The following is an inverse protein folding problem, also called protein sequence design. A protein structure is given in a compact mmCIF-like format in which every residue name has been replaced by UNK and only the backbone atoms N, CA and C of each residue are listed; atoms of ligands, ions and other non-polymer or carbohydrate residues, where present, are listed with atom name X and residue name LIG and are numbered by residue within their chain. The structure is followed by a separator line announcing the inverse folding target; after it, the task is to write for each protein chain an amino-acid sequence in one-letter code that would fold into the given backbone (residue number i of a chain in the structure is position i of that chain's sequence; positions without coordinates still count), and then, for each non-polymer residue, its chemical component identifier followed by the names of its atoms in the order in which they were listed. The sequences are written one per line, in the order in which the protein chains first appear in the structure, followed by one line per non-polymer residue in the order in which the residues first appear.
data_IF_583980367865
#
_entry.id   IF_583980367865
#
_cell.length_a   1.000
_cell.length_b   1.000
_cell.length_c   1.000
_cell.angle_alpha   90.00
_cell.angle_beta   90.00
_cell.angle_gamma   90.00
#
_symmetry.space_group_name_H-M   'P 1'
#
loop_
_entity.id
_entity.type
_entity.pdbx_description
1 polymer ?
#
# COMPACT_ATOMS: atom_id res chain seq x y z
N UNK A 1 -34.96 -1.46 -0.42
CA UNK A 1 -33.84 -0.44 -0.90
C UNK A 1 -33.03 -0.87 0.84
N UNK A 2 -31.72 -1.51 0.64
CA UNK A 2 -31.00 -1.97 1.41
C UNK A 2 -29.64 -0.52 1.12
N UNK A 3 -29.53 0.03 2.26
CA UNK A 3 -28.34 1.13 1.80
C UNK A 3 -27.17 0.15 1.62
N UNK A 4 -26.51 0.48 0.86
CA UNK A 4 -24.80 -0.30 0.65
C UNK A 4 -23.94 0.66 1.24
N UNK A 5 -23.61 0.76 2.86
CA UNK A 5 -22.97 1.26 3.15
C UNK A 5 -21.73 0.82 2.66
N UNK A 6 -21.42 2.31 2.05
CA UNK A 6 -19.71 2.09 1.65
C UNK A 6 -18.67 2.55 2.92
N UNK A 7 -18.19 1.59 3.36
CA UNK A 7 -17.21 1.76 4.59
C UNK A 7 -16.50 1.68 3.93
N UNK A 8 -15.74 3.05 3.68
CA UNK A 8 -14.06 3.26 3.50
C UNK A 8 -13.51 2.36 4.39
N UNK A 9 -12.78 1.59 4.60
CA UNK A 9 -11.89 1.21 5.22
C UNK A 9 -10.32 1.78 4.86
N UNK A 10 -10.56 3.20 5.70
CA UNK A 10 -9.88 4.33 6.13
C UNK A 10 -8.87 3.04 7.11
N UNK A 11 -8.11 2.47 6.60
CA UNK A 11 -6.16 2.00 7.56
C UNK A 11 -6.00 3.54 7.83
N UNK A 12 -6.48 3.94 8.78
CA UNK A 12 -5.74 5.34 9.75
C UNK A 12 -5.00 4.69 10.26
N UNK A 13 -3.29 4.31 10.03
CA UNK A 13 -2.60 3.71 10.79
C UNK A 13 -2.11 5.26 10.64
N UNK A 14 -3.09 5.47 12.19
CA UNK A 14 -2.06 6.64 13.30
C UNK A 14 -1.47 5.96 13.54
N UNK A 15 0.23 6.25 13.00
CA UNK A 15 1.37 5.92 13.37
C UNK A 15 1.54 7.10 14.53
N UNK A 16 0.98 7.36 15.14
CA UNK A 16 1.11 8.49 16.18
C UNK A 16 3.03 9.06 16.38
N UNK A 17 3.54 8.96 15.20
CA UNK A 17 5.27 9.28 15.20
C UNK A 17 5.39 10.30 16.56
N UNK A 18 5.54 9.39 17.38
CA UNK A 18 6.27 10.28 18.76
C UNK A 18 7.78 10.95 18.09
N UNK A 19 7.49 12.27 18.24
CA UNK A 19 8.84 13.00 18.43
C UNK A 19 10.16 12.20 17.98
N UNK A 20 11.16 12.23 17.28
CA UNK A 20 12.27 11.73 17.36
C UNK A 20 13.10 12.11 19.35
N UNK A 21 13.58 11.19 19.79
CA UNK A 21 14.03 10.86 21.13
C UNK A 21 15.38 11.87 20.39
N UNK A 22 15.77 12.86 20.38
CA UNK A 22 17.23 13.45 20.73
C UNK A 22 18.18 12.92 20.06
N UNK A 23 18.89 13.48 18.55
CA UNK A 23 20.01 13.34 17.74
C UNK A 23 19.93 13.59 16.40
N UNK A 24 20.83 14.28 15.60
CA UNK A 24 21.87 15.11 16.11
C UNK A 24 21.50 16.49 15.52
N UNK A 25 22.33 17.75 16.16
CA UNK A 25 22.29 19.02 15.89
C UNK A 25 21.37 19.38 14.30
N UNK A 26 20.66 20.72 14.14
CA UNK A 26 20.22 21.10 13.28
C UNK A 26 20.95 21.96 11.96
N UNK A 27 20.73 20.59 10.65
CA UNK A 27 22.01 21.12 9.24
C UNK A 27 21.66 20.29 8.25
N UNK A 28 21.98 18.86 8.63
CA UNK A 28 22.43 17.63 7.72
C UNK A 28 20.97 16.52 7.58
N UNK A 29 20.00 16.52 8.50
CA UNK A 29 18.74 15.56 8.11
C UNK A 29 17.69 16.16 7.61
N UNK A 30 16.75 15.03 7.25
CA UNK A 30 15.30 15.39 6.95
C UNK A 30 14.52 15.96 8.39
N UNK A 31 14.41 16.89 8.36
CA UNK A 31 12.90 18.13 9.74
C UNK A 31 12.02 16.83 9.67
N UNK A 32 11.91 17.38 11.14
CA UNK A 32 10.78 16.24 11.57
C UNK A 32 9.44 16.13 11.06
N UNK A 33 9.29 16.90 10.55
CA UNK A 33 8.17 17.21 9.26
C UNK A 33 8.08 16.50 8.31
N UNK A 34 9.13 16.23 7.59
CA UNK A 34 9.37 15.72 6.20
C UNK A 34 9.42 14.09 6.49
N UNK A 35 10.51 13.88 7.50
CA UNK A 35 10.76 12.53 8.34
C UNK A 35 9.13 11.66 8.49
N UNK A 36 8.37 12.53 9.10
CA UNK A 36 6.76 11.87 9.08
C UNK A 36 6.07 11.83 8.31
N UNK A 37 6.09 12.87 7.26
CA UNK A 37 5.63 12.63 5.55
C UNK A 37 5.97 11.52 5.08
N UNK A 38 7.19 10.90 4.82
CA UNK A 38 7.61 9.94 4.21
C UNK A 38 7.34 8.82 4.95
N UNK A 39 7.53 8.59 6.57
CA UNK A 39 7.34 7.84 7.07
C UNK A 39 6.05 6.80 7.03
N UNK A 40 5.19 8.24 7.12
CA UNK A 40 3.30 7.70 7.02
C UNK A 40 3.68 7.80 6.27
N UNK A 41 3.71 7.51 4.18
CA UNK A 41 3.41 7.26 3.44
C UNK A 41 4.03 6.17 2.71
N UNK A 42 5.50 5.55 3.64
CA UNK A 42 5.98 3.92 3.44
C UNK A 42 5.34 3.34 4.06
N UNK A 43 5.19 3.87 4.78
CA UNK A 43 4.44 2.95 6.24
C UNK A 43 2.85 2.18 5.53
N UNK A 44 2.09 3.13 4.88
CA UNK A 44 0.81 2.96 4.43
C UNK A 44 1.08 1.77 3.15
N UNK A 45 2.20 2.46 2.24
CA UNK A 45 2.36 1.55 1.18
C UNK A 45 3.19 0.15 1.55
N UNK A 46 3.72 0.19 2.43
CA UNK A 46 3.88 -1.26 3.37
C UNK A 46 2.87 -2.38 3.30
N UNK A 47 1.80 -1.41 4.43
CA UNK A 47 0.58 -2.40 4.59
C UNK A 47 -0.38 -2.77 3.49
N UNK A 48 -0.23 -1.84 2.67
CA UNK A 48 -0.57 -2.05 0.92
C UNK A 48 -0.05 -3.45 0.28
N UNK A 49 1.14 -3.69 0.27
CA UNK A 49 1.39 -4.28 -0.27
C UNK A 49 1.55 -6.03 0.39
N UNK A 50 1.84 -6.02 2.03
CA UNK A 50 1.08 -7.02 2.50
C UNK A 50 -0.20 -7.07 2.07
N UNK A 51 -0.93 -6.07 2.33
CA UNK A 51 -2.72 -6.75 2.47
C UNK A 51 -3.07 -7.71 0.96
N UNK A 52 -1.85 -6.96 -0.15
CA UNK A 52 -2.10 -7.36 -1.56
C UNK A 52 -1.87 -8.99 -1.21
N UNK A 53 -0.83 -9.46 -0.41
CA UNK A 53 -1.03 -11.15 -0.47
C UNK A 53 -1.94 -11.50 0.19
N UNK A 54 -2.44 -11.50 0.60
CA UNK A 54 -3.50 -12.41 1.06
C UNK A 54 -5.57 -12.11 0.46
N UNK A 55 -5.30 -11.09 -1.07
CA UNK A 55 -6.83 -10.28 -1.57
C UNK A 55 -6.84 -11.24 -2.69
N UNK A 56 -7.76 -12.19 -3.04
CA UNK A 56 -9.01 -12.67 -4.15
C UNK A 56 -9.15 -11.64 -5.23
N UNK A 57 -9.15 -10.48 -4.65
CA UNK A 57 -8.96 -9.53 -5.37
C UNK A 57 -7.90 -8.76 -5.86
N UNK A 58 -6.71 -9.19 -5.94
CA UNK A 58 -5.27 -8.79 -6.01
C UNK A 58 -5.34 -7.24 -5.76
N UNK A 59 -6.26 -6.57 -5.33
CA UNK A 59 -6.47 -5.09 -5.62
C UNK A 59 -6.51 -4.41 -3.47
N UNK A 60 -6.66 -5.45 -3.08
CA UNK A 60 -6.58 -4.84 -1.29
C UNK A 60 -5.27 -3.92 -2.06
N UNK A 61 -5.82 -2.37 -0.90
CA UNK A 61 -5.27 -1.53 -1.00
C UNK A 61 -5.52 -0.82 -1.90
N UNK A 62 -6.31 -0.49 -3.30
CA UNK A 62 -6.61 0.02 -3.98
C UNK A 62 -7.70 0.24 -3.09
N UNK A 63 -8.24 1.11 -2.62
CA UNK A 63 -9.66 0.91 -1.75
C UNK A 63 -11.25 0.73 -2.67
N UNK A 64 -10.93 0.73 -3.60
CA UNK A 64 -11.66 0.95 -4.61
C UNK A 64 -12.56 -0.70 -5.42
N UNK A 65 -11.35 -1.56 -4.89
CA UNK A 65 -11.76 -3.46 -5.71
C UNK A 65 -12.44 -3.61 -4.85
N UNK A 66 -13.16 -3.90 -3.87
CA UNK A 66 -14.33 -5.09 -3.51
C UNK A 66 -15.41 -5.04 -4.39
N UNK A 67 -15.65 -5.69 -5.34
CA UNK A 67 -16.48 -5.70 -6.75
C UNK A 67 -16.58 -7.28 -6.66
N UNK A 68 -16.32 -8.13 -6.27
CA UNK A 68 -16.56 -9.37 -7.19
C UNK A 68 -17.35 -10.17 -5.99
N UNK A 69 -17.63 -9.73 -4.64
CA UNK A 69 -18.66 -10.53 -3.90
C UNK A 69 -19.69 -9.19 -2.88
N UNK A 70 -21.00 -9.60 -3.84
CA UNK A 70 -22.34 -8.78 -3.74
C UNK A 70 -22.41 -7.52 -3.66
N UNK A 71 -22.25 -7.10 -5.31
CA UNK A 71 -22.63 -5.99 -6.12
C UNK A 71 -21.96 -4.84 -5.70
N UNK A 72 -21.05 -4.96 -7.44
CA UNK A 72 -20.83 -3.74 -7.64
C UNK A 72 -21.57 -2.34 -7.67
N UNK A 73 -20.84 -1.34 -7.32
CA UNK A 73 -21.67 -0.15 -7.03
C UNK A 73 -21.78 0.51 -8.07
N UNK A 74 -23.06 1.21 -8.27
CA UNK A 74 -23.31 1.66 -9.57
C UNK A 74 -22.53 2.63 -10.48
N UNK A 75 -21.83 3.09 -9.49
CA UNK A 75 -20.73 4.06 -10.38
C UNK A 75 -19.44 2.94 -10.70
N UNK A 76 -19.38 2.38 -10.74
CA UNK A 76 -18.71 1.00 -11.35
C UNK A 76 -18.97 0.48 -12.71
N UNK A 77 -18.02 0.09 -13.31
CA UNK A 77 -18.35 -0.57 -14.23
C UNK A 77 -17.30 -1.47 -14.99
N UNK A 78 -17.48 -2.74 -15.17
CA UNK A 78 -16.64 -3.85 -15.64
C UNK A 78 -16.03 -4.17 -17.00
N UNK A 79 -15.02 -4.43 -17.50
CA UNK A 79 -15.46 -4.65 -18.92
C UNK A 79 -14.01 -5.80 -18.81
N UNK A 80 -14.31 -6.67 -20.16
CA UNK A 80 -15.68 -7.36 -20.12
C UNK A 80 -16.52 -7.96 -19.03
N UNK A 81 -17.65 -8.50 -19.40
CA UNK A 81 -19.07 -8.66 -18.28
C UNK A 81 -19.65 -9.24 -18.96
N UNK A 82 -19.76 -11.24 -18.73
CA UNK A 82 -19.24 -11.76 -17.66
C UNK A 82 -17.66 -11.52 -17.75
N UNK A 83 -16.63 -11.60 -16.90
CA UNK A 83 -15.99 -12.11 -17.01
C UNK A 83 -15.14 -13.30 -17.13
N UNK A 84 -14.11 -13.67 -18.31
CA UNK A 84 -13.60 -14.99 -18.38
C UNK A 84 -13.00 -15.54 -17.07
N UNK A 85 -12.48 -16.49 -16.88
CA UNK A 85 -11.62 -17.08 -16.36
C UNK A 85 -11.39 -18.97 -17.03
N UNK A 86 -10.26 -18.72 -17.84
CA UNK A 86 -10.03 -20.05 -18.81
C UNK A 86 -9.18 -21.42 -17.85
N UNK A 87 -8.90 -20.95 -16.80
CA UNK A 87 -7.95 -21.51 -16.08
C UNK A 87 -8.75 -22.37 -14.87
N UNK A 88 -9.76 -21.80 -14.42
CA UNK A 88 -10.69 -22.29 -13.28
C UNK A 88 -10.27 -21.63 -11.84
N UNK A 89 -8.96 -20.68 -11.93
CA UNK A 89 -8.77 -20.44 -10.53
C UNK A 89 -9.31 -19.36 -9.50
N UNK A 90 -10.14 -18.42 -10.44
CA UNK A 90 -10.98 -17.69 -9.78
C UNK A 90 -10.65 -16.51 -10.24
N UNK A 91 -9.42 -16.58 -10.92
CA UNK A 91 -8.96 -14.78 -11.18
C UNK A 91 -9.29 -14.85 -12.57
N UNK A 92 -10.34 -13.45 -13.24
CA UNK A 92 -10.48 -13.08 -14.61
C UNK A 92 -9.00 -13.17 -15.34
N UNK A 93 -8.85 -13.65 -16.68
CA UNK A 93 -8.09 -13.83 -17.48
C UNK A 93 -7.83 -11.72 -17.84
N UNK A 94 -8.74 -11.00 -17.76
CA UNK A 94 -9.04 -10.04 -18.09
C UNK A 94 -10.00 -8.78 -17.52
N UNK A 95 -10.10 -7.76 -16.82
CA UNK A 95 -11.16 -6.87 -16.26
C UNK A 95 -10.87 -5.62 -16.03
N UNK A 96 -10.96 -5.03 -17.16
CA UNK A 96 -11.07 -3.62 -16.34
C UNK A 96 -12.41 -3.37 -16.04
N UNK A 97 -12.41 -2.49 -14.10
CA UNK A 97 -12.88 -1.78 -13.75
C UNK A 97 -12.69 -0.49 -13.78
N UNK A 98 -13.62 0.20 -14.54
CA UNK A 98 -13.97 1.57 -14.52
C UNK A 98 -14.82 2.61 -13.13
N UNK A 99 -14.07 3.47 -12.29
CA UNK A 99 -14.58 4.25 -11.48
C UNK A 99 -15.24 5.53 -11.82
N UNK A 100 -16.02 5.56 -11.71
CA UNK A 100 -17.08 7.07 -11.45
C UNK A 100 -18.02 7.61 -10.17
N UNK A 101 -17.17 7.25 -8.91
CA UNK A 101 -18.12 6.76 -7.99
C UNK A 101 -18.01 8.69 -7.50
N UNK A 102 -19.16 9.03 -6.97
CA UNK A 102 -18.94 10.62 -6.44
C UNK A 102 -20.06 10.35 -5.01
N UNK A 103 -19.78 11.09 -4.08
CA UNK A 103 -20.80 11.03 -2.90
C UNK A 103 -20.89 12.59 -2.32
N UNK A 104 -21.72 13.17 -2.01
CA UNK A 104 -21.11 14.71 -1.73
C UNK A 104 -22.39 14.80 -0.94
N UNK A 105 -22.23 15.53 0.25
CA UNK A 105 -23.03 15.79 1.76
C UNK A 105 -22.51 16.88 2.87
N UNK A 106 -23.72 17.11 3.30
CA UNK A 106 -23.06 18.68 4.37
C UNK A 106 -22.17 18.41 5.25
N UNK A 107 -21.36 17.43 4.93
CA UNK A 107 -19.89 16.97 5.91
C UNK A 107 -19.07 17.03 4.80
N UNK A 108 -19.29 17.60 3.30
CA UNK A 108 -18.32 17.14 2.24
C UNK A 108 -18.27 16.51 1.11
N UNK A 109 -17.69 15.89 0.84
CA UNK A 109 -17.49 15.32 -0.42
C UNK A 109 -16.64 14.01 -0.45
N UNK A 110 -16.80 12.49 -1.46
CA UNK A 110 -15.73 11.80 -1.57
C UNK A 110 -15.90 11.24 -3.03
N UNK A 111 -14.86 11.15 -3.77
CA UNK A 111 -15.11 10.66 -4.86
C UNK A 111 -13.66 9.90 -5.51
N UNK A 112 -14.06 8.42 -5.41
CA UNK A 112 -13.26 7.80 -6.43
C UNK A 112 -13.16 7.54 -7.97
N UNK A 113 -12.47 8.02 -8.93
CA UNK A 113 -12.19 7.83 -10.40
C UNK A 113 -10.82 7.40 -11.19
N UNK A 114 -11.09 6.65 -12.47
CA UNK A 114 -9.84 6.37 -13.07
C UNK A 114 -10.20 4.53 -12.90
N UNK A 115 -8.88 4.03 -13.38
CA UNK A 115 -9.48 1.97 -13.90
C UNK A 115 -8.19 1.24 -13.05
N UNK A 116 -8.74 0.53 -12.62
CA UNK A 116 -8.10 -0.39 -12.78
C UNK A 116 -8.24 -1.89 -13.45
N UNK A 117 -7.16 -2.27 -14.62
CA UNK A 117 -7.00 -3.46 -15.21
C UNK A 117 -6.34 -4.40 -14.53
N UNK A 118 -6.93 -5.88 -14.18
CA UNK A 118 -6.46 -6.97 -13.65
C UNK A 118 -6.64 -7.84 -14.71
N UNK A 119 -5.13 -8.52 -14.71
CA UNK A 119 -4.89 -9.72 -15.51
C UNK A 119 -4.35 -10.79 -14.80
N UNK A 120 -5.08 -12.19 -15.15
CA UNK A 120 -4.44 -13.17 -14.88
C UNK A 120 -3.04 -13.39 -15.80
N UNK A 121 -2.20 -13.96 -15.16
CA UNK A 121 -0.57 -14.04 -15.55
C UNK A 121 0.05 -15.13 -15.50
N UNK A 122 -1.04 -16.24 -15.45
CA UNK A 122 -0.93 -17.47 -15.60
C UNK A 122 -1.26 -18.14 -16.64
N UNK A 123 -1.27 -19.73 -16.93
CA UNK A 123 -2.31 -20.44 -17.92
C UNK A 123 -2.31 -21.55 -17.67
N UNK A 124 -2.29 -22.03 -15.95
CA UNK A 124 -2.15 -22.97 -15.21
C UNK A 124 -3.18 -22.74 -14.02
N UNK A 125 -3.35 -23.23 -13.17
CA UNK A 125 -4.16 -22.83 -11.99
C UNK A 125 -3.03 -22.59 -10.87
N UNK A 126 -2.90 -21.21 -10.66
CA UNK A 126 -1.23 -21.17 -10.17
C UNK A 126 -1.46 -19.28 -9.30
N UNK A 127 -1.03 -18.86 -8.64
CA UNK A 127 -1.18 -17.16 -7.80
C UNK A 127 -0.05 -16.43 -8.62
N UNK A 128 -1.41 -16.08 -9.44
CA UNK A 128 -0.19 -15.21 -10.36
C UNK A 128 -1.06 -13.46 -11.29
N UNK A 129 -1.03 -12.74 -10.30
CA UNK A 129 -1.68 -11.34 -11.00
C UNK A 129 -1.21 -10.75 -11.05
N UNK A 130 -1.56 -9.17 -12.30
CA UNK A 130 -1.08 -8.09 -12.68
C UNK A 130 -2.39 -7.39 -12.18
N UNK A 131 -2.02 -5.96 -12.09
CA UNK A 131 -2.85 -4.74 -11.66
C UNK A 131 -2.22 -3.40 -12.47
N UNK A 132 -3.00 -3.11 -12.94
CA UNK A 132 -2.73 -1.51 -13.62
C UNK A 132 -3.35 -0.98 -13.43
N UNK A 133 -3.18 0.26 -12.82
CA UNK A 133 -4.01 1.55 -12.21
C UNK A 133 -3.58 2.88 -13.32
N UNK A 134 -4.32 2.97 -13.85
CA UNK A 134 -4.70 4.58 -14.60
C UNK A 134 -5.74 5.25 -13.86
N UNK A 135 -4.64 6.64 -13.58
CA UNK A 135 -5.81 7.76 -13.30
C UNK A 135 -6.13 7.70 -11.88
N UNK A 136 -5.80 6.39 -11.28
CA UNK A 136 -7.28 6.08 -10.52
C UNK A 136 -6.98 7.07 -8.82
N UNK A 137 -7.89 7.69 -8.85
CA UNK A 137 -8.04 8.88 -7.70
C UNK A 137 -9.05 8.34 -6.89
N UNK A 138 -8.62 8.75 -5.32
CA UNK A 138 -9.14 9.16 -3.95
C UNK A 138 -8.82 10.24 -3.94
N UNK A 139 -10.84 11.32 -3.60
CA UNK A 139 -10.79 12.41 -3.26
C UNK A 139 -11.38 12.62 -1.83
N UNK A 140 -11.22 12.94 -0.77
CA UNK A 140 -12.35 13.62 0.02
C UNK A 140 -11.89 15.08 0.47
N UNK A 141 -13.03 15.83 0.40
CA UNK A 141 -12.88 17.28 0.62
C UNK A 141 -14.12 17.15 1.71
N UNK A 142 -13.49 18.16 2.45
CA UNK A 142 -14.63 18.92 3.49
C UNK A 142 -15.58 19.67 3.49
N UNK A 143 -16.77 19.84 4.27
CA UNK A 143 -17.78 21.01 3.49
C UNK A 143 -17.38 22.25 2.79
N UNK A 144 -16.35 23.00 3.27
CA UNK A 144 -15.87 24.00 2.87
C UNK A 144 -15.18 23.63 1.24
N UNK A 145 -14.87 22.64 1.26
CA UNK A 145 -14.29 22.05 -0.25
C UNK A 145 -12.92 21.80 -0.43
N UNK A 146 -12.02 22.23 0.49
CA UNK A 146 -10.86 21.78 0.94
C UNK A 146 -10.53 20.37 0.91
N UNK A 147 -9.30 20.01 0.42
CA UNK A 147 -8.72 18.54 0.10
C UNK A 147 -8.55 18.05 1.86
N UNK A 148 -9.26 17.42 2.18
CA UNK A 148 -8.70 16.61 3.27
C UNK A 148 -7.83 15.35 3.40
N UNK A 149 -7.98 14.63 2.35
CA UNK A 149 -7.48 13.51 1.63
C UNK A 149 -7.19 13.70 0.32
N UNK A 150 -6.02 13.74 -0.60
CA UNK A 150 -6.32 13.23 -2.26
C UNK A 150 -4.99 12.23 -2.46
N UNK A 151 -5.45 11.47 -3.64
CA UNK A 151 -4.21 10.14 -3.43
C UNK A 151 -4.47 10.14 -5.41
N UNK A 152 -3.89 9.73 -5.93
CA UNK A 152 -3.42 9.30 -7.33
C UNK A 152 -2.97 8.39 -7.32
N UNK A 153 -2.95 7.27 -8.20
CA UNK A 153 -2.36 5.95 -8.31
C UNK A 153 -2.22 5.98 -9.43
N UNK A 154 -0.60 5.55 -10.17
CA UNK A 154 -0.91 5.38 -11.73
C UNK A 154 0.53 4.21 -11.66
N UNK A 155 0.51 3.07 -12.47
CA UNK A 155 1.23 2.05 -12.65
C UNK A 155 0.41 0.69 -12.45
N UNK A 156 1.56 -0.18 -11.92
CA UNK A 156 1.41 -1.46 -11.81
C UNK A 156 2.00 -2.68 -10.87
N UNK A 157 0.96 -3.67 -10.48
CA UNK A 157 1.37 -4.05 -9.25
C UNK A 157 1.12 -5.51 -9.92
N UNK A 158 1.95 -6.41 -9.37
CA UNK A 158 2.18 -8.24 -9.96
C UNK A 158 2.75 -8.65 -8.59
N UNK A 159 1.82 -10.11 -8.84
CA UNK A 159 1.69 -10.92 -8.01
C UNK A 159 2.24 -12.46 -8.80
N UNK A 160 3.06 -12.98 -8.20
CA UNK A 160 3.25 -14.62 -8.37
C UNK A 160 3.94 -15.38 -6.96
N UNK A 161 3.23 -16.74 -7.22
CA UNK A 161 3.43 -17.33 -5.57
C UNK A 161 2.80 -18.95 -5.92
N UNK A 162 3.41 -19.66 -4.81
CA UNK A 162 2.84 -21.05 -4.97
C UNK A 162 1.64 -21.03 -3.53
N UNK A 163 1.31 -22.36 -3.24
CA UNK A 163 0.40 -22.22 -1.89
C UNK A 163 1.33 -22.11 -0.60
N UNK A 164 2.98 -22.03 -0.61
CA UNK A 164 3.66 -21.86 0.49
C UNK A 164 4.80 -20.36 0.49
N UNK A 165 4.36 -19.80 -0.99
CA UNK A 165 5.45 -18.83 -1.06
C UNK A 165 4.72 -17.59 -1.99
N UNK A 166 4.47 -16.52 -1.89
CA UNK A 166 3.73 -15.36 -2.75
C UNK A 166 5.14 -13.93 -2.60
N UNK A 167 5.06 -13.60 -3.76
CA UNK A 167 5.76 -12.14 -3.56
C UNK A 167 4.80 -10.93 -4.47
N UNK A 168 4.64 -10.25 -3.84
CA UNK A 168 4.01 -8.78 -4.74
C UNK A 168 5.12 -7.91 -4.93
N UNK A 169 4.89 -7.16 -5.90
CA UNK A 169 6.13 -6.11 -6.18
C UNK A 169 4.91 -4.48 -6.62
N UNK A 170 5.66 -3.91 -6.85
CA UNK A 170 4.81 -2.43 -7.25
C UNK A 170 5.88 -1.74 -8.49
N UNK A 171 4.77 -1.19 -9.27
CA UNK A 171 6.09 -0.27 -10.05
C UNK A 171 4.88 1.24 -10.32
N UNK A 172 4.63 1.64 -9.56
CA UNK A 172 3.89 2.71 -8.86
C UNK A 172 4.23 3.94 -8.55
N UNK A 173 3.50 4.97 -9.33
CA UNK A 173 3.49 6.14 -8.92
C UNK A 173 1.94 6.89 -7.84
N UNK A 174 2.81 6.98 -6.78
CA UNK A 174 1.67 7.92 -5.82
C UNK A 174 1.50 9.49 -5.16
N UNK A 175 0.98 9.79 -6.04
CA UNK A 175 0.97 11.00 -5.71
C UNK A 175 -0.34 11.33 -4.29
N UNK A 176 0.23 12.05 -3.10
CA UNK A 176 -0.69 11.94 -2.14
C UNK A 176 -0.64 12.94 -1.65
N UNK A 177 -1.67 14.23 -1.17
CA UNK A 177 -1.66 15.41 -0.62
C UNK A 177 -2.81 15.08 1.43
N UNK A 178 -2.61 15.44 2.49
CA UNK A 178 -3.68 15.27 3.83
C UNK A 178 -3.65 16.73 3.77
N UNK A 179 -4.52 17.35 3.93
CA UNK A 179 -5.21 18.26 4.51
C UNK A 179 -4.48 19.37 3.44
N UNK A 180 -4.19 20.98 4.30
CA UNK A 180 -3.43 22.01 3.35
C UNK A 180 -1.60 21.06 3.45
N UNK A 181 -1.55 20.34 3.24
CA UNK A 181 0.11 19.93 2.63
C UNK A 181 0.24 20.03 1.74
N UNK A 182 1.49 20.58 1.24
CA UNK A 182 1.83 19.94 -0.09
C UNK A 182 2.06 18.88 -0.42
N UNK A 183 1.20 18.18 -1.61
CA UNK A 183 1.75 17.12 -2.29
C UNK A 183 2.61 16.43 -2.39
N UNK A 184 2.70 15.50 -1.56
CA UNK A 184 4.36 14.74 -2.10
C UNK A 184 4.10 13.56 -3.45
N UNK A 185 5.15 13.18 -4.10
CA UNK A 185 4.80 11.89 -5.33
C UNK A 185 5.97 10.74 -4.79
N UNK A 186 5.57 9.57 -4.54
CA UNK A 186 6.44 9.00 -4.37
C UNK A 186 6.34 7.71 -5.82
N UNK A 187 7.77 7.40 -6.43
CA UNK A 187 7.63 6.34 -6.94
C UNK A 187 8.03 5.37 -6.24
N UNK A 188 7.02 4.00 -6.55
CA UNK A 188 7.09 2.96 -5.31
C UNK A 188 7.35 1.71 -6.11
N UNK A 189 8.57 1.40 -6.26
CA UNK A 189 9.47 -0.01 -6.64
C UNK A 189 9.70 -0.76 -5.41
N UNK A 190 9.03 -0.99 -4.52
CA UNK A 190 9.29 -2.10 -3.43
C UNK A 190 8.42 -3.16 -3.85
N UNK A 191 8.84 -4.65 -3.59
CA UNK A 191 8.49 -5.50 -3.32
C UNK A 191 8.21 -6.17 -2.27
N UNK A 192 7.10 -7.22 -1.65
CA UNK A 192 7.27 -7.60 -0.60
C UNK A 192 6.92 -9.34 -0.90
N UNK A 193 8.18 -9.86 -0.58
CA UNK A 193 8.20 -11.51 -0.42
C UNK A 193 7.43 -12.46 1.29
N UNK A 194 6.49 -13.02 0.75
CA UNK A 194 6.50 -14.04 1.72
C UNK A 194 6.67 -15.46 1.57
N UNK A 195 7.00 -16.05 2.76
CA UNK A 195 7.22 -17.64 2.94
C UNK A 195 6.44 -18.21 4.14
N UNK A 196 5.60 -18.96 3.81
CA UNK A 196 4.98 -19.58 4.68
C UNK A 196 6.05 -20.54 5.97
N UNK A 197 5.82 -20.30 6.81
CA UNK A 197 6.51 -21.76 8.02
C UNK A 197 5.71 -22.66 8.47
N UNK A 198 4.21 -22.93 8.18
CA UNK A 198 3.57 -23.70 8.44
C UNK A 198 1.84 -23.29 7.68
N UNK A 199 1.41 -24.53 7.06
CA UNK A 199 0.03 -24.08 6.20
C UNK A 199 0.16 -23.95 4.73
N UNK A 200 -1.02 -23.47 4.31
CA UNK A 200 -1.05 -22.95 2.88
C UNK A 200 -1.85 -21.98 2.87
N UNK A 201 -0.42 -20.92 2.02
CA UNK A 201 -1.61 -19.70 1.67
C UNK A 201 -2.86 -19.84 0.61
N UNK A 202 -3.85 -19.39 1.28
CA UNK A 202 -5.30 -19.19 0.57
C UNK A 202 -5.61 -17.79 -0.09
N UNK A 203 -6.23 -17.51 -0.83
CA UNK A 203 -6.28 -16.31 -1.72
C UNK A 203 -7.37 -15.30 -0.56
N UNK A 204 -7.76 -16.05 0.75
CA UNK A 204 -7.87 -14.76 1.84
C UNK A 204 -7.45 -15.04 2.73
N UNK A 205 -6.35 -15.59 3.09
CA UNK A 205 -5.59 -15.96 4.22
C UNK A 205 -4.12 -16.44 4.07
N UNK A 206 -3.27 -15.87 5.10
CA UNK A 206 -2.15 -16.02 4.67
C UNK A 206 -2.04 -16.83 6.14
N UNK A 207 -1.04 -18.19 6.33
CA UNK A 207 -1.02 -18.79 7.33
C UNK A 207 0.85 -17.82 8.18
N UNK A 208 1.33 -18.12 9.32
CA UNK A 208 2.34 -17.70 9.95
C UNK A 208 3.62 -18.12 9.03
N UNK A 209 4.19 -16.56 9.16
CA UNK A 209 5.00 -17.34 7.76
C UNK A 209 6.37 -16.06 8.67
N UNK A 210 7.21 -15.65 7.12
CA UNK A 210 7.82 -14.52 7.20
C UNK A 210 7.89 -13.64 5.72
N UNK A 211 8.07 -12.39 5.95
CA UNK A 211 8.19 -11.31 5.23
C UNK A 211 9.57 -10.49 5.00
N UNK A 212 9.77 -10.67 3.44
CA UNK A 212 10.95 -9.59 2.94
C UNK A 212 10.65 -8.79 2.27
N UNK A 213 11.54 -7.45 2.82
CA UNK A 213 10.83 -6.38 2.06
C UNK A 213 12.15 -6.06 1.33
N UNK A 214 12.47 -5.73 -0.32
CA UNK A 214 13.07 -5.18 -0.50
C UNK A 214 12.84 -4.39 -1.89
N UNK A 215 13.49 -3.40 -2.27
CA UNK A 215 13.49 -2.57 -3.84
C UNK A 215 13.35 -1.61 -3.65
N UNK A 216 13.63 -0.29 -4.41
CA UNK A 216 13.63 1.42 -4.69
C UNK A 216 12.38 1.86 -4.33
N UNK A 217 13.02 2.89 -3.91
CA UNK A 217 11.67 3.99 -4.10
C UNK A 217 12.25 5.38 -3.98
N UNK A 218 11.25 6.92 -4.43
CA UNK A 218 11.91 8.11 -4.63
C UNK A 218 10.73 8.70 -4.14
N UNK A 219 10.92 10.00 -3.00
CA UNK A 219 10.15 10.93 -2.62
C UNK A 219 10.40 11.98 -2.51
N UNK A 220 9.31 13.12 -3.84
CA UNK A 220 9.30 14.28 -4.48
C UNK A 220 7.84 15.22 -2.85
N UNK A 221 8.79 16.05 -2.53
CA UNK A 221 8.02 17.02 -1.67
C UNK A 221 8.15 18.52 -2.02
N UNK A 222 7.76 19.41 -2.25
CA UNK A 222 8.46 20.60 -2.16
C UNK A 222 9.72 20.70 -2.78
N UNK A 223 10.68 21.01 -2.13
CA UNK A 223 12.47 21.08 -2.26
C UNK A 223 13.01 19.79 -2.05
N UNK A 224 12.07 18.66 -0.87
CA UNK A 224 13.13 17.24 -0.91
C UNK A 224 12.63 16.34 -2.15
N UNK A 225 14.21 15.97 -2.12
CA UNK A 225 14.07 14.58 -3.15
C UNK A 225 14.78 13.65 -2.31
N UNK A 226 14.72 12.39 -2.36
CA UNK A 226 15.19 11.30 -1.88
C UNK A 226 15.02 10.58 -2.26
N UNK A 227 15.80 9.59 -3.04
CA UNK A 227 15.79 7.73 -3.46
C UNK A 227 15.96 7.31 -1.80
N UNK A 228 15.23 5.88 -1.88
CA UNK A 228 15.49 4.82 -0.51
C UNK A 228 15.60 3.82 -1.49
N UNK A 229 16.46 2.86 -0.78
CA UNK A 229 16.98 1.22 -0.72
C UNK A 229 16.37 1.14 0.21
N UNK A 230 15.24 -0.07 0.36
CA UNK A 230 14.78 -0.43 1.29
C UNK A 230 15.23 -2.30 1.32
N UNK A 231 15.60 -2.73 2.25
CA UNK A 231 16.27 -3.90 2.25
C UNK A 231 15.71 -4.25 3.72
N UNK A 232 15.16 -5.97 3.95
CA UNK A 232 14.86 -6.66 5.07
C UNK A 232 16.12 -6.71 5.94
N UNK A 233 16.69 -6.28 7.01
CA UNK A 233 17.79 -6.86 7.49
C UNK A 233 17.42 -8.36 8.18
N UNK A 234 16.12 -8.03 9.04
CA UNK A 234 15.66 -9.29 9.81
C UNK A 234 14.57 -9.91 9.68
N UNK A 235 13.98 -10.82 8.94
CA UNK A 235 13.03 -10.89 8.52
C UNK A 235 11.88 -11.23 9.38
N UNK A 236 10.94 -10.62 8.87
CA UNK A 236 9.68 -9.72 9.57
C UNK A 236 8.43 -10.71 9.78
N UNK A 237 8.36 -11.66 10.63
CA UNK A 237 7.33 -11.93 11.46
C UNK A 237 6.42 -11.59 11.03
N UNK A 238 5.52 -12.88 10.35
CA UNK A 238 3.88 -12.70 10.29
C UNK A 238 3.46 -13.37 10.87
N UNK A 239 2.00 -13.37 11.94
CA UNK A 239 1.30 -13.64 12.94
C UNK A 239 -0.24 -13.58 12.44
N UNK A 240 -0.76 -14.53 11.85
CA UNK A 240 -2.25 -14.69 11.38
C UNK A 240 -3.02 -14.40 12.44
N UNK A 241 -2.55 -14.76 13.63
CA UNK A 241 -3.35 -14.37 15.52
C UNK A 241 -3.50 -12.74 15.48
N UNK A 242 -2.59 -12.08 15.33
CA UNK A 242 -2.19 -10.44 15.66
C UNK A 242 -3.13 -10.02 15.17
N UNK A 243 -3.92 -9.35 16.00
CA UNK A 243 -5.68 -8.64 15.58
C UNK A 243 -5.44 -7.19 14.81
N UNK A 244 -4.35 -6.66 15.01
CA UNK A 244 -4.23 -5.35 14.20
C UNK A 244 -4.06 -5.51 12.84
N UNK A 245 -4.12 -4.77 11.96
CA UNK A 245 -3.90 -4.22 10.68
C UNK A 245 -2.61 -5.11 10.13
N UNK A 246 -1.56 -4.02 11.34
CA UNK A 246 -0.31 -4.57 10.83
C UNK A 246 -0.13 -5.98 11.83
N UNK A 247 -0.11 -7.18 10.86
CA UNK A 247 -0.28 -8.57 11.31
C UNK A 247 1.42 -9.35 11.30
N UNK A 248 2.65 -7.88 11.94
CA UNK A 248 3.77 -8.30 12.33
C UNK A 248 4.85 -8.32 13.52
N UNK A 249 5.07 -9.62 13.86
CA UNK A 249 5.26 -9.07 15.67
C UNK A 249 6.89 -9.04 15.53
N UNK A 250 7.42 -8.96 14.78
CA UNK A 250 8.98 -9.06 14.88
C UNK A 250 9.94 -8.97 13.63
N UNK A 251 10.97 -8.31 13.50
CA UNK A 251 11.61 -8.65 12.40
C UNK A 251 12.52 -6.20 12.28
N UNK A 252 13.26 -6.30 11.15
CA UNK A 252 13.80 -5.44 11.05
C UNK A 252 14.34 -5.15 9.35
N UNK A 253 13.95 -3.48 9.13
CA UNK A 253 13.88 -3.10 7.67
C UNK A 253 15.02 -2.33 7.90
N UNK A 254 15.68 -2.04 7.07
CA UNK A 254 17.07 -0.77 6.40
C UNK A 254 16.43 -0.13 5.67
N UNK A 255 16.08 1.27 5.10
CA UNK A 255 16.18 2.15 4.18
C UNK A 255 17.35 3.19 4.01
N UNK A 256 17.75 2.80 3.12
CA UNK A 256 18.72 3.61 2.71
C UNK A 256 18.48 5.14 1.79
N UNK A 257 18.96 6.18 2.41
CA UNK A 257 18.73 7.20 1.23
C UNK A 257 20.04 7.35 0.79
N UNK A 258 19.44 8.04 -0.45
CA UNK A 258 20.45 8.30 -1.54
C UNK A 258 19.74 9.30 -2.44
N UNK A 259 20.76 9.94 -2.94
CA UNK A 259 20.17 11.31 -3.87
C UNK A 259 20.62 12.19 -3.34
N UNK A 260 20.07 13.78 -3.64
CA UNK A 260 21.01 14.89 -3.93
C UNK A 260 20.07 15.81 -2.06
N UNK A 261 19.54 14.92 -1.34
CA UNK A 261 19.04 14.84 0.04
C UNK A 261 19.93 15.11 1.18
N UNK A 262 19.83 14.65 2.39
CA UNK A 262 20.39 14.02 3.60
C UNK A 262 20.62 12.57 3.01
N UNK A 263 22.07 12.19 3.37
CA UNK A 263 22.49 10.83 3.04
C UNK A 263 22.28 10.43 4.58
N UNK A 264 22.24 9.30 4.35
CA UNK A 264 21.65 8.33 5.60
C UNK A 264 20.83 6.59 5.18
N UNK A 265 20.79 6.12 6.82
CA UNK A 265 19.78 5.33 6.93
C UNK A 265 18.69 5.03 8.05
N UNK A 266 17.67 4.99 7.46
CA UNK A 266 16.63 4.96 8.44
C UNK A 266 16.84 3.06 9.12
N UNK A 267 16.59 3.02 10.71
CA UNK A 267 16.23 1.45 11.08
C UNK A 267 14.70 1.14 11.56
N UNK A 268 14.12 0.45 10.45
CA UNK A 268 12.47 0.56 10.99
C UNK A 268 12.53 -0.94 12.08
N UNK A 269 12.81 -1.10 13.08
CA UNK A 269 12.12 -2.26 14.00
C UNK A 269 10.73 -2.14 14.12
N UNK A 270 10.23 -3.72 14.18
CA UNK A 270 8.82 -4.37 14.55
C UNK A 270 9.02 -5.10 15.33
N UNK A 271 9.04 -4.81 16.84
CA UNK A 271 8.88 -5.25 18.37
C UNK A 271 7.64 -6.70 18.96
N UNK A 272 6.55 -6.45 18.48
CA UNK A 272 5.55 -6.82 18.97
C UNK A 272 3.66 -6.43 17.82
N UNK A 273 3.12 -7.54 17.98
CA UNK A 273 1.62 -7.36 17.68
C UNK A 273 1.11 -5.63 17.82
N UNK A 274 0.52 -5.49 16.96
CA UNK A 274 -0.26 -4.09 17.39
C UNK A 274 0.33 -3.04 18.04
N UNK A 275 1.81 -3.40 18.38
CA UNK A 275 2.96 -2.18 18.46
C UNK A 275 3.41 -1.22 17.46
N UNK A 276 3.36 0.03 17.71
CA UNK A 276 4.26 1.24 15.96
C UNK A 276 5.75 0.70 15.96
N UNK A 277 6.03 0.38 15.32
CA UNK A 277 7.61 0.23 14.86
C UNK A 277 8.86 1.16 14.91
N UNK A 278 9.29 1.15 15.83
CA UNK A 278 10.78 2.19 15.87
C UNK A 278 11.34 2.67 15.28
N UNK A 279 11.69 3.97 14.63
CA UNK A 279 12.50 4.27 13.87
C UNK A 279 13.31 4.69 14.04
N UNK A 280 14.57 4.85 13.69
CA UNK A 280 15.80 5.68 13.55
C UNK A 280 16.69 6.14 12.53
N UNK A 281 16.84 7.27 12.53
CA UNK A 281 17.58 7.69 11.78
C UNK A 281 19.11 7.52 12.13
N UNK A 282 20.23 7.09 10.83
CA UNK A 282 21.87 7.75 11.32
C UNK A 282 22.03 8.31 9.81
N UNK A 283 22.46 9.42 10.42
CA UNK A 283 23.73 9.81 9.57
C UNK A 283 24.78 9.09 9.08
N UNK A 284 25.12 9.46 7.70
CA UNK A 284 26.54 8.86 7.20
C UNK A 284 26.71 10.36 6.34
N UNK A 285 28.75 10.63 7.10
CA UNK A 285 28.74 11.77 6.92
C UNK A 285 29.76 12.08 5.68
#
# INVERSE_FOLDING_TARGET
MKDARFGLLIVTSALSLVSCSKGPTPGEGLTALQASSLGSVLSSELQNLTAALTDTDFAAGFSAVNAQATGKPECVTASPDPTADADGDGLPDTVTYTYNCQKSGPAGSNSVQGTLKFEDTQTAPAQGAKVTATSLTFSQKDASGNNVLYESRNGTRTASGTTTAISVGNDMTVVRQVSSQTAGTLKNKLQVAFQATAGTITAKSLPAGTLEVSGNASWTQGDLNTDLNVTTVNPLQFDPGCASALKIVGGQLKATLTGSGPKGYLNVTFGACGTEPSIKFFAVP
#
